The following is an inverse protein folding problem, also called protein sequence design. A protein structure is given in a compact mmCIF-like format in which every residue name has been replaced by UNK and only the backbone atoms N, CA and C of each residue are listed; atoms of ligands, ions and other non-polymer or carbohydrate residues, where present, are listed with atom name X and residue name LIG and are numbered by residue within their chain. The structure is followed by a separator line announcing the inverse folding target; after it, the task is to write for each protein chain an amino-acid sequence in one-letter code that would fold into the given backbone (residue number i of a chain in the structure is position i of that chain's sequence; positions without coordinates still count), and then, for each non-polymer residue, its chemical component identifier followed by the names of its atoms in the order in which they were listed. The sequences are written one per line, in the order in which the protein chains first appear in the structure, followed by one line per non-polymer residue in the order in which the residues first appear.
data_IF_477362863098
#
_entry.id   IF_477362863098
#
_cell.length_a   1.000
_cell.length_b   1.000
_cell.length_c   1.000
_cell.angle_alpha   90.00
_cell.angle_beta   90.00
_cell.angle_gamma   90.00
#
_symmetry.space_group_name_H-M   'P 1'
#
loop_
_entity.id
_entity.type
_entity.pdbx_description
1 polymer ?
#
# COMPACT_ATOMS: atom_id res chain seq x y z
N UNK A 1 6.07 5.95 12.29
CA UNK A 1 4.77 5.85 11.15
C UNK A 1 3.98 4.92 11.08
N UNK A 2 4.27 3.70 10.32
CA UNK A 2 3.90 2.62 10.31
C UNK A 2 2.46 2.36 11.57
N UNK A 3 2.89 2.54 12.78
CA UNK A 3 2.61 1.44 13.94
C UNK A 3 1.29 2.82 14.54
N UNK A 4 1.55 4.24 13.85
CA UNK A 4 0.34 5.19 14.39
C UNK A 4 -0.31 5.03 12.88
N UNK A 5 -0.48 4.68 11.86
CA UNK A 5 -1.64 4.67 11.01
C UNK A 5 -2.00 3.68 10.75
N UNK A 6 -1.67 2.10 11.06
CA UNK A 6 -2.04 1.11 11.30
C UNK A 6 -3.78 0.88 11.82
N UNK A 7 -3.28 1.94 13.15
CA UNK A 7 -4.80 2.14 13.91
C UNK A 7 -5.93 2.50 13.18
N UNK A 8 -5.81 3.33 11.86
CA UNK A 8 -7.01 3.56 11.39
C UNK A 8 -7.59 2.24 11.10
N UNK A 9 -7.00 1.29 10.68
CA UNK A 9 -7.70 0.33 9.73
C UNK A 9 -7.95 0.05 8.57
N UNK A 10 -7.24 1.50 8.12
CA UNK A 10 -7.25 1.15 6.23
C UNK A 10 -6.36 0.77 5.69
N UNK A 11 -5.81 -0.70 5.95
CA UNK A 11 -5.05 -1.12 5.13
C UNK A 11 -3.36 -1.06 5.92
N UNK A 12 -2.26 -1.77 5.45
CA UNK A 12 -1.01 -1.30 5.43
C UNK A 12 -0.58 -0.16 4.88
N UNK A 13 0.18 0.88 6.03
CA UNK A 13 0.87 2.34 5.74
C UNK A 13 1.97 2.08 4.88
N UNK A 14 2.13 2.21 3.32
CA UNK A 14 3.85 2.45 2.88
C UNK A 14 4.45 3.51 3.55
N UNK A 15 5.77 3.43 3.96
CA UNK A 15 6.36 4.76 3.87
C UNK A 15 6.89 5.43 2.72
N UNK A 16 7.28 4.04 1.85
CA UNK A 16 7.78 4.62 0.58
C UNK A 16 7.10 4.07 -0.34
N UNK A 17 5.68 4.75 -1.17
CA UNK A 17 4.82 4.29 -1.75
C UNK A 17 5.02 4.15 -3.21
N UNK A 18 6.26 4.26 -4.02
CA UNK A 18 6.71 4.95 -5.50
C UNK A 18 6.91 3.37 -5.52
N UNK A 19 6.58 3.53 -6.54
CA UNK A 19 7.39 1.59 -7.32
C UNK A 19 8.68 1.35 -7.81
N UNK A 20 9.66 0.06 -7.32
CA UNK A 20 11.04 0.37 -7.63
C UNK A 20 11.01 0.59 -9.02
N UNK A 21 12.31 1.06 -9.45
CA UNK A 21 12.83 1.68 -10.72
C UNK A 21 12.81 0.34 -11.64
N UNK A 22 13.35 -0.63 -11.50
CA UNK A 22 13.56 -1.97 -11.91
C UNK A 22 12.11 -2.83 -12.39
N UNK A 23 10.80 -2.03 -12.02
CA UNK A 23 10.07 -3.16 -12.20
C UNK A 23 9.42 -2.70 -13.68
N UNK A 24 8.43 -3.44 -14.85
CA UNK A 24 7.77 -3.19 -15.87
C UNK A 24 7.44 -1.71 -15.82
N UNK A 25 7.44 -1.14 -16.97
CA UNK A 25 6.96 0.10 -17.39
C UNK A 25 5.43 0.49 -16.99
N UNK A 26 4.59 -0.64 -17.34
CA UNK A 26 3.39 -0.91 -16.87
C UNK A 26 2.85 -0.73 -15.64
N UNK A 27 3.80 -1.38 -14.88
CA UNK A 27 3.91 -2.00 -13.70
C UNK A 27 4.01 -0.19 -12.60
N UNK A 28 4.78 0.11 -13.06
CA UNK A 28 5.23 1.36 -12.50
C UNK A 28 4.02 2.97 -12.60
N UNK A 29 3.77 2.64 -13.47
CA UNK A 29 2.48 3.51 -14.34
C UNK A 29 1.10 3.20 -13.26
N UNK A 30 1.01 2.13 -13.19
CA UNK A 30 -0.67 1.66 -12.45
C UNK A 30 0.50 1.18 -10.63
N UNK A 31 1.02 1.37 -9.88
CA UNK A 31 1.96 0.85 -8.88
C UNK A 31 1.02 -0.08 -8.47
N UNK A 32 1.42 -0.43 -6.73
CA UNK A 32 0.22 -1.60 -6.08
C UNK A 32 -1.19 -1.77 -6.53
N UNK A 33 -1.58 -2.80 -6.84
CA UNK A 33 -3.08 -3.26 -7.45
C UNK A 33 -3.31 -4.67 -6.71
N UNK A 34 -4.96 -4.80 -6.64
CA UNK A 34 -5.72 -5.63 -6.04
C UNK A 34 -5.27 -7.16 -6.92
N UNK A 35 -4.79 -8.01 -6.24
CA UNK A 35 -3.74 -9.67 -6.95
C UNK A 35 -2.42 -9.05 -6.75
N UNK A 36 -1.96 -8.47 -6.22
CA UNK A 36 -0.07 -8.22 -6.02
C UNK A 36 0.57 -9.01 -4.94
N UNK A 37 1.07 -10.00 -4.89
CA UNK A 37 1.89 -10.69 -4.47
C UNK A 37 3.49 -10.05 -4.15
N UNK A 38 3.60 -9.84 -2.74
CA UNK A 38 4.55 -8.98 -2.54
C UNK A 38 4.86 -9.38 -1.33
N UNK A 39 5.87 -8.36 -0.59
CA UNK A 39 6.40 -8.02 1.23
C UNK A 39 6.66 -6.58 0.95
N UNK A 40 6.15 -6.52 2.34
CA UNK A 40 6.39 -4.54 2.63
C UNK A 40 8.20 -4.58 3.52
N UNK A 41 9.16 -4.52 3.02
CA UNK A 41 10.35 -4.48 3.05
C UNK A 41 10.26 -3.62 4.32
N UNK A 42 11.69 -3.33 5.36
CA UNK A 42 12.04 -2.80 6.26
C UNK A 42 12.54 -1.29 5.82
N UNK A 43 12.38 -0.96 4.71
CA UNK A 43 12.39 0.61 4.60
C UNK A 43 10.88 1.19 4.18
N UNK A 44 10.06 0.24 4.28
CA UNK A 44 8.57 0.23 3.79
C UNK A 44 8.27 1.06 2.84
N UNK A 45 8.86 0.17 1.36
CA UNK A 45 8.53 0.07 0.45
C UNK A 45 7.71 -1.36 0.24
N UNK A 46 7.04 -1.37 -0.85
CA UNK A 46 5.69 -2.68 -1.54
C UNK A 46 7.15 -3.53 -2.32
N UNK A 47 7.71 -4.90 -2.05
CA UNK A 47 8.20 -5.35 -2.95
C UNK A 47 7.65 -6.39 -3.42
N UNK A 48 7.40 -6.07 -5.24
CA UNK A 48 6.34 -6.91 -6.01
C UNK A 48 7.11 -8.12 -6.22
N UNK A 49 6.23 -9.17 -6.42
CA UNK A 49 6.94 -10.35 -7.14
C UNK A 49 6.31 -10.94 -8.07
N UNK A 50 4.54 -11.03 -8.33
CA UNK A 50 3.76 -11.33 -9.50
C UNK A 50 2.11 -10.92 -9.01
N UNK A 51 1.49 -10.79 -10.19
CA UNK A 51 -0.10 -10.32 -9.70
C UNK A 51 -0.92 -12.04 -10.40
N UNK A 52 -1.61 -12.00 -8.87
CA UNK A 52 -2.55 -13.37 -9.43
C UNK A 52 -3.40 -13.04 -10.49
N UNK A 53 -3.93 -12.21 -10.82
CA UNK A 53 -5.01 -11.88 -12.02
C UNK A 53 -4.51 -11.98 -13.04
N UNK A 54 -3.33 -11.97 -13.39
CA UNK A 54 -2.14 -12.04 -14.69
C UNK A 54 -1.76 -13.24 -14.89
N UNK A 55 -1.86 -13.45 -16.45
CA UNK A 55 -0.92 -14.55 -16.98
C UNK A 55 0.32 -14.46 -16.70
N UNK A 56 1.62 -15.63 -16.78
CA UNK A 56 2.22 -15.54 -16.36
C UNK A 56 3.43 -14.66 -17.48
N UNK A 57 2.81 -14.79 -18.76
CA UNK A 57 3.55 -14.10 -19.99
C UNK A 57 3.02 -12.85 -20.05
N UNK A 58 2.17 -12.27 -19.14
CA UNK A 58 2.16 -10.30 -18.95
C UNK A 58 3.51 -9.84 -18.78
N UNK A 59 3.37 -8.63 -19.22
CA UNK A 59 4.22 -7.84 -19.08
C UNK A 59 4.86 -7.17 -17.72
N UNK A 60 3.66 -7.29 -16.44
CA UNK A 60 3.67 -7.57 -15.47
C UNK A 60 4.49 -8.10 -14.61
N UNK A 61 3.75 -9.13 -14.86
CA UNK A 61 4.24 -10.64 -14.27
C UNK A 61 5.74 -10.70 -14.92
N UNK A 62 5.92 -10.90 -16.27
CA UNK A 62 7.40 -10.98 -16.60
C UNK A 62 8.08 -12.40 -16.95
N UNK A 63 7.23 -13.73 -16.47
CA UNK A 63 7.28 -14.76 -16.66
C UNK A 63 8.04 -15.22 -15.38
N UNK A 64 8.22 -14.40 -14.28
CA UNK A 64 8.51 -14.14 -13.14
C UNK A 64 7.75 -14.93 -11.99
N UNK A 65 7.18 -16.07 -12.08
CA UNK A 65 6.09 -16.44 -11.34
C UNK A 65 6.25 -18.07 -11.01
N UNK A 66 5.77 -18.67 -9.74
CA UNK A 66 5.75 -19.68 -9.32
C UNK A 66 5.85 -20.69 -10.21
N UNK A 67 6.45 -22.32 -10.54
CA UNK A 67 5.90 -23.08 -11.22
C UNK A 67 4.58 -23.44 -11.19
N UNK A 68 3.32 -24.40 -12.12
CA UNK A 68 2.60 -24.34 -12.52
C UNK A 68 1.61 -23.30 -11.93
N UNK A 69 2.18 -21.81 -12.07
CA UNK A 69 1.00 -20.98 -12.20
C UNK A 69 0.04 -21.18 -13.27
N UNK A 70 -1.09 -20.74 -12.38
CA UNK A 70 -2.48 -20.42 -13.42
C UNK A 70 -2.98 -18.95 -12.58
N UNK A 71 -3.58 -18.15 -13.53
CA UNK A 71 -4.37 -16.60 -13.34
C UNK A 71 -5.39 -17.53 -12.47
N UNK A 72 -5.42 -16.93 -11.64
CA UNK A 72 -7.18 -16.54 -10.19
C UNK A 72 -8.08 -15.82 -11.60
N UNK A 73 -8.73 -16.79 -12.63
CA UNK A 73 -9.70 -16.18 -13.17
C UNK A 73 -11.11 -15.34 -12.95
N UNK A 74 -11.67 -16.14 -12.07
CA UNK A 74 -13.21 -15.41 -11.09
C UNK A 74 -13.01 -14.59 -10.39
N UNK A 75 -12.83 -12.83 -11.08
CA UNK A 75 -12.69 -12.14 -11.25
C UNK A 75 -13.92 -11.18 -11.22
N UNK A 76 -14.89 -11.37 -10.07
CA UNK A 76 -16.16 -10.24 -10.84
C UNK A 76 -15.86 -9.22 -10.82
N UNK A 77 -16.24 -8.46 -11.30
CA UNK A 77 -16.25 -6.83 -11.38
C UNK A 77 -16.91 -6.46 -10.69
N UNK A 78 -17.74 -6.72 -10.14
CA UNK A 78 -18.90 -6.31 -9.17
C UNK A 78 -18.49 -6.11 -7.63
N UNK A 79 -17.51 -6.73 -7.22
CA UNK A 79 -17.24 -6.98 -6.26
C UNK A 79 -16.27 -5.69 -5.84
N UNK A 80 -15.68 -4.69 -6.48
CA UNK A 80 -14.85 -3.48 -6.75
C UNK A 80 -16.05 -2.32 -6.84
N UNK A 81 -16.59 -1.98 -5.53
CA UNK A 81 -17.72 0.00 -5.99
C UNK A 81 -16.03 0.49 -5.64
N UNK A 82 -16.25 1.71 -6.84
CA UNK A 82 -15.22 2.56 -6.83
C UNK A 82 -15.57 3.43 -5.58
N UNK A 83 -14.88 3.52 -4.49
CA UNK A 83 -14.94 4.05 -2.93
C UNK A 83 -14.21 5.23 -3.46
N UNK A 84 -14.51 6.69 -3.74
CA UNK A 84 -14.03 7.59 -4.21
C UNK A 84 -13.82 7.84 -2.63
N UNK A 85 -12.81 7.98 -1.86
CA UNK A 85 -12.73 8.35 -0.30
C UNK A 85 -11.89 9.64 -0.35
N UNK A 86 -13.03 11.14 -0.47
CA UNK A 86 -12.83 12.08 -0.80
C UNK A 86 -12.28 12.61 0.67
N UNK A 87 -11.20 11.84 1.70
CA UNK A 87 -10.70 12.46 3.15
C UNK A 87 -9.89 13.57 2.59
N UNK A 88 -10.71 14.60 2.51
CA UNK A 88 -10.06 16.07 3.07
C UNK A 88 -9.83 16.29 4.48
N UNK A 89 -8.59 16.04 5.19
CA UNK A 89 -7.59 16.04 6.01
C UNK A 89 -8.43 15.97 7.08
N UNK A 90 -7.80 15.15 8.18
CA UNK A 90 -8.06 14.94 9.67
C UNK A 90 -7.74 13.41 9.54
N UNK A 91 -7.45 12.85 10.50
CA UNK A 91 -7.61 12.73 12.44
C UNK A 91 -6.71 13.27 13.08
N UNK A 92 -7.06 13.44 14.04
CA UNK A 92 -6.99 14.22 15.44
C UNK A 92 -5.59 13.73 16.34
N UNK A 93 -4.95 15.20 16.58
CA UNK A 93 -5.10 16.16 17.07
C UNK A 93 -4.36 17.33 16.51
N UNK A 94 -4.86 18.38 15.48
CA UNK A 94 -4.50 19.82 15.43
C UNK A 94 -5.78 20.38 14.73
N UNK A 95 -6.64 21.49 15.07
CA UNK A 95 -7.17 22.14 14.40
C UNK A 95 -6.67 23.83 13.42
N UNK A 96 -7.18 24.11 12.49
CA UNK A 96 -6.56 25.20 11.69
C UNK A 96 -5.91 24.60 10.24
N UNK A 97 -6.73 24.69 9.35
CA UNK A 97 -5.58 25.09 7.71
C UNK A 97 -5.63 26.58 7.70
N UNK A 98 -5.04 26.97 6.88
CA UNK A 98 -4.77 28.00 6.07
C UNK A 98 -4.09 28.58 4.67
N UNK A 99 -4.41 27.13 3.99
CA UNK A 99 -3.94 27.73 2.52
C UNK A 99 -4.67 26.37 1.52
N UNK A 100 -4.98 26.95 0.27
CA UNK A 100 -5.58 26.20 -0.63
C UNK A 100 -4.11 25.89 -1.57
N UNK A 101 -4.33 24.48 -2.44
CA UNK A 101 -3.52 23.88 -2.99
C UNK A 101 -3.32 24.18 -4.29
N UNK A 102 -2.04 24.61 -5.53
CA UNK A 102 -0.68 24.07 -5.04
C UNK A 102 -0.05 25.33 -3.91
N UNK A 103 0.91 25.44 -3.47
CA UNK A 103 1.82 26.10 -2.79
C UNK A 103 1.16 26.82 -1.43
N UNK A 104 0.84 25.65 -0.29
CA UNK A 104 0.04 25.78 0.86
C UNK A 104 0.63 25.31 1.85
N UNK A 105 1.24 25.72 2.85
CA UNK A 105 1.45 25.22 4.38
C UNK A 105 0.60 24.57 5.26
N UNK A 106 0.79 23.62 5.21
CA UNK A 106 -0.14 22.78 6.34
C UNK A 106 0.58 22.49 7.45
N UNK A 107 0.29 23.48 8.67
CA UNK A 107 0.67 23.05 9.82
C UNK A 107 -0.16 22.14 11.04
N UNK A 108 0.26 21.18 11.74
CA UNK A 108 -0.31 20.41 12.73
C UNK A 108 0.84 20.84 13.83
N UNK A 109 0.01 21.05 14.78
CA UNK A 109 0.31 20.74 16.18
C UNK A 109 -0.46 19.46 17.41
N UNK A 110 0.40 18.60 17.56
CA UNK A 110 0.14 17.67 18.03
C UNK A 110 0.80 17.26 19.52
N UNK A 111 -0.48 17.36 20.22
CA UNK A 111 0.26 16.97 21.64
C UNK A 111 -0.03 15.74 22.40
N UNK A 112 0.51 15.13 21.77
CA UNK A 112 1.13 12.88 21.36
C UNK A 112 2.37 13.29 21.85
N UNK A 113 3.04 12.24 22.84
CA UNK A 113 4.50 12.26 22.90
C UNK A 113 4.48 11.28 21.02
N UNK A 114 4.01 10.63 20.42
CA UNK A 114 4.38 10.33 19.30
C UNK A 114 3.07 9.92 18.41
N UNK A 115 3.28 10.45 17.27
CA UNK A 115 1.95 10.66 16.01
C UNK A 115 2.70 10.21 14.79
N UNK A 116 1.24 10.48 13.41
CA UNK A 116 2.05 10.19 12.70
C UNK A 116 1.37 11.20 11.38
N UNK A 117 1.37 11.74 10.43
CA UNK A 117 0.52 12.55 9.51
C UNK A 117 0.92 11.98 8.15
N UNK A 118 -0.10 11.95 7.92
CA UNK A 118 -0.31 11.65 5.83
C UNK A 118 -1.13 12.78 5.70
N UNK A 119 -0.65 13.22 4.52
CA UNK A 119 -1.23 14.73 4.34
C UNK A 119 -1.81 13.81 2.69
N UNK A 120 -3.15 14.53 2.35
CA UNK A 120 -3.46 14.04 0.80
C UNK A 120 -4.34 15.09 0.15
N UNK A 121 -3.33 16.19 -0.69
CA UNK A 121 -3.85 17.57 -0.51
C UNK A 121 -5.20 17.06 -2.06
N UNK A 122 -5.03 15.96 -2.74
CA UNK A 122 -5.58 15.99 -4.05
C UNK A 122 -6.75 15.00 -3.41
N UNK A 123 -6.77 14.21 -2.26
CA UNK A 123 -7.63 13.35 -1.89
C UNK A 123 -6.98 12.00 -2.25
N UNK A 124 -7.75 10.36 -1.93
CA UNK A 124 -7.41 9.53 -2.32
C UNK A 124 -8.21 8.70 -2.78
N UNK A 125 -8.58 7.69 -3.55
CA UNK A 125 -9.26 6.32 -4.17
C UNK A 125 -8.87 5.63 -3.73
N UNK A 126 -10.13 4.94 -2.74
CA UNK A 126 -9.78 3.59 -2.19
C UNK A 126 -10.00 2.42 -3.21
N UNK A 127 -10.00 1.45 -3.40
CA UNK A 127 -10.17 0.62 -4.19
C UNK A 127 -10.00 -1.10 -3.74
N UNK A 128 -11.07 -1.65 -3.06
CA UNK A 128 -10.91 -2.63 -2.46
C UNK A 128 -11.98 -4.07 -3.06
N UNK A 129 -11.76 -4.94 -2.81
CA UNK A 129 -12.44 -6.26 -2.85
C UNK A 129 -13.43 -6.47 -1.39
N UNK A 130 -14.70 -6.34 -2.08
CA UNK A 130 -16.21 -6.77 -1.01
C UNK A 130 -15.75 -8.45 -0.66
N UNK A 131 -15.71 -9.45 -1.42
CA UNK A 131 -15.88 -11.04 -1.58
C UNK A 131 -14.53 -11.56 -1.40
N UNK A 132 -13.73 -11.79 -0.84
CA UNK A 132 -12.65 -12.32 -0.77
C UNK A 132 -12.27 -13.85 -0.47
N UNK A 133 -13.52 -14.23 -0.39
CA UNK A 133 -13.56 -16.36 -0.61
C UNK A 133 -12.98 -16.66 -1.90
N UNK A 134 -12.84 -16.13 -2.91
CA UNK A 134 -12.23 -16.80 -4.12
C UNK A 134 -10.55 -16.60 -3.68
N UNK A 135 -10.09 -15.29 -3.46
CA UNK A 135 -8.70 -15.03 -3.21
C UNK A 135 -8.27 -15.86 -2.15
N UNK A 136 -8.91 -16.09 -0.87
CA UNK A 136 -8.18 -16.93 0.26
C UNK A 136 -8.66 -18.48 -0.33
N UNK A 137 -8.73 -18.90 -1.19
CA UNK A 137 -9.08 -20.03 -1.70
C UNK A 137 -8.04 -20.06 -1.76
N UNK A 138 -7.77 -19.56 -3.16
CA UNK A 138 -6.21 -19.72 -4.10
C UNK A 138 -4.86 -19.53 -3.05
N UNK A 139 -5.19 -18.61 -2.54
CA UNK A 139 -4.05 -18.41 -1.57
C UNK A 139 -3.74 -19.28 -0.91
N UNK A 140 -4.35 -20.11 -0.12
CA UNK A 140 -4.27 -21.18 1.28
C UNK A 140 -3.81 -22.29 0.04
N UNK A 141 -4.44 -22.75 -1.13
CA UNK A 141 -3.93 -23.76 -2.02
C UNK A 141 -2.59 -23.32 -2.52
N UNK A 142 -2.45 -22.48 -2.79
CA UNK A 142 -0.59 -21.43 -3.57
C UNK A 142 -0.03 -20.70 -2.72
N UNK A 143 -0.23 -20.85 -1.33
CA UNK A 143 0.65 -19.81 -0.76
C UNK A 143 1.98 -20.69 -0.39
N UNK A 144 1.68 -22.22 -0.46
CA UNK A 144 3.27 -23.32 -0.14
C UNK A 144 3.98 -22.78 -1.19
N UNK A 145 3.38 -23.21 -2.48
CA UNK A 145 4.49 -22.75 -3.50
C UNK A 145 5.11 -21.61 -3.88
N UNK A 146 4.19 -20.33 -3.62
CA UNK A 146 4.68 -19.45 -3.47
C UNK A 146 5.76 -18.94 -2.54
N UNK A 147 6.01 -19.61 -1.35
CA UNK A 147 7.26 -19.31 -0.60
C UNK A 147 8.32 -20.18 -0.98
N UNK A 148 8.29 -21.49 -1.47
CA UNK A 148 9.13 -22.41 -1.80
C UNK A 148 9.70 -21.93 -3.20
N UNK A 149 8.88 -21.08 -4.30
CA UNK A 149 9.40 -20.57 -5.33
C UNK A 149 10.23 -19.02 -4.99
N UNK A 150 9.85 -18.01 -3.96
CA UNK A 150 9.94 -16.89 -3.64
C UNK A 150 11.55 -17.05 -2.73
N UNK A 151 11.69 -18.40 -1.49
CA UNK A 151 12.65 -18.07 -1.45
C UNK A 151 13.98 -19.16 -1.56
N UNK A 152 13.34 -20.15 -2.67
CA UNK A 152 14.12 -21.01 -3.57
C UNK A 152 15.17 -20.11 -4.64
N UNK A 153 14.42 -20.24 -5.88
CA UNK A 153 14.84 -19.63 -7.61
C UNK A 153 14.58 -18.32 -7.19
N UNK A 154 14.54 -16.98 -6.33
CA UNK A 154 13.68 -16.01 -6.32
C UNK A 154 15.54 -15.80 -4.80
N UNK A 155 15.52 -16.71 -4.12
CA UNK A 155 16.64 -16.41 -2.66
C UNK A 155 16.09 -14.98 -2.31
N UNK A 156 14.94 -15.14 -2.13
CA UNK A 156 14.74 -14.05 -1.24
C UNK A 156 14.29 -13.72 0.33
N UNK A 157 14.55 -15.33 1.22
CA UNK A 157 14.91 -15.32 2.26
C UNK A 157 13.02 -14.82 2.77
N UNK A 158 12.37 -14.65 2.34
CA UNK A 158 10.77 -14.43 3.23
C UNK A 158 10.87 -15.60 4.52
N UNK A 159 10.31 -14.86 6.01
CA UNK A 159 9.92 -15.09 6.62
C UNK A 159 8.84 -15.85 6.81
N UNK A 160 7.88 -16.63 7.47
CA UNK A 160 6.37 -17.11 7.37
C UNK A 160 5.60 -15.72 8.32
N UNK A 161 4.00 -15.25 7.18
CA UNK A 161 3.89 -14.21 7.59
C UNK A 161 4.26 -13.01 6.65
N UNK A 162 5.48 -13.16 6.36
CA UNK A 162 5.96 -11.68 5.77
C UNK A 162 5.58 -11.45 4.35
N UNK A 163 4.48 -12.36 3.68
CA UNK A 163 3.96 -12.20 2.41
C UNK A 163 2.98 -11.81 2.13
N UNK A 164 2.36 -10.74 1.79
CA UNK A 164 0.97 -10.06 1.37
C UNK A 164 0.25 -10.55 0.42
N UNK A 165 -0.44 -10.68 0.18
CA UNK A 165 -1.38 -10.72 -0.69
C UNK A 165 -3.15 -9.59 -0.92
N UNK A 166 -3.19 -8.25 -1.94
CA UNK A 166 -3.11 -7.51 -2.23
C UNK A 166 -4.77 -7.09 -2.59
N UNK A 167 -5.41 -7.20 -1.03
CA UNK A 167 -6.81 -6.96 -1.19
C UNK A 167 -7.53 -6.19 -1.72
N UNK A 168 -7.15 -4.93 -1.43
CA UNK A 168 -7.39 -3.63 -1.82
C UNK A 168 -6.40 -2.79 -1.74
N UNK A 169 -5.86 -1.14 -2.42
CA UNK A 169 -5.44 -0.25 -2.34
C UNK A 169 -5.78 1.03 -1.92
N UNK A 170 -5.56 1.96 -1.71
CA UNK A 170 -5.69 3.12 -1.56
C UNK A 170 -4.38 4.24 -2.18
N UNK A 171 -4.95 4.68 -3.01
CA UNK A 171 -4.29 5.75 -4.04
C UNK A 171 -4.30 7.00 -3.84
N UNK A 172 -2.89 8.10 -4.03
CA UNK A 172 -3.09 9.57 -4.35
C UNK A 172 -2.28 10.11 -5.44
N UNK A 173 -2.45 11.29 -5.63
CA UNK A 173 -1.89 11.93 -6.77
C UNK A 173 -0.78 12.54 -6.45
N UNK A 174 -0.82 13.11 -4.97
CA UNK A 174 0.21 13.83 -4.19
C UNK A 174 0.27 13.16 -2.41
N UNK A 175 1.19 13.64 -1.82
CA UNK A 175 1.09 13.02 -0.78
C UNK A 175 1.99 13.49 -0.19
N UNK A 176 1.75 13.97 1.34
CA UNK A 176 3.07 14.14 2.21
C UNK A 176 3.03 13.41 3.32
N UNK A 177 4.49 13.23 4.35
CA UNK A 177 4.23 12.12 5.63
C UNK A 177 5.18 12.96 6.64
N UNK A 178 4.30 12.71 7.75
CA UNK A 178 5.56 13.20 9.29
C UNK A 178 5.46 12.34 9.74
N UNK A 179 6.09 11.89 10.64
CA UNK A 179 6.05 10.84 12.58
C UNK A 179 7.00 11.65 13.33
N UNK A 180 6.63 11.36 14.36
CA UNK A 180 7.45 11.93 15.79
C UNK A 180 7.26 10.75 16.70
N UNK A 181 8.20 11.32 17.67
CA UNK A 181 8.38 9.97 18.68
C UNK A 181 9.34 10.94 19.70
N UNK A 182 8.84 10.96 21.09
CA UNK A 182 9.10 10.87 22.44
C UNK A 182 9.53 12.32 22.34
N UNK A 183 8.74 13.29 21.81
CA UNK A 183 8.50 14.51 21.75
C UNK A 183 7.64 15.11 23.36
N UNK A 184 8.75 15.58 24.44
CA UNK A 184 8.60 16.02 25.54
C UNK A 184 7.90 17.40 25.82
N UNK A 185 7.80 18.69 24.55
CA UNK A 185 7.24 19.54 24.53
C UNK A 185 6.07 19.54 23.66
N UNK A 186 5.06 20.58 23.64
CA UNK A 186 4.26 20.59 22.38
C UNK A 186 4.82 21.02 21.04
N UNK A 187 5.20 19.88 20.16
CA UNK A 187 5.28 20.19 18.61
C UNK A 187 4.61 20.66 17.84
N UNK A 188 4.97 21.67 17.71
CA UNK A 188 4.68 22.47 15.78
C UNK A 188 4.99 22.01 14.88
N UNK A 189 4.67 21.19 14.22
CA UNK A 189 4.96 20.51 13.09
C UNK A 189 4.46 21.41 11.78
N UNK A 190 5.50 22.06 11.32
CA UNK A 190 5.12 22.69 9.55
C UNK A 190 5.05 21.33 8.81
N UNK A 191 4.07 21.26 7.62
CA UNK A 191 4.73 20.69 6.34
C UNK A 191 3.97 21.36 4.77
N UNK A 192 5.40 22.14 4.70
CA UNK A 192 5.15 22.55 3.12
C UNK A 192 5.41 21.60 1.65
N UNK A 193 4.61 22.14 0.83
CA UNK A 193 4.51 21.13 -0.15
C UNK A 193 4.71 21.40 -1.88
#
# INVERSE_FOLDING_TARGET
YCSQLLRQGRGFPLYVPGPQRNLPQEYRRKGVSIGDVGRVTPEGIFDFFFNIYLPAEHPINANDVPENFYPLTQYFPRDVPPLRCVHRAGFELCLYFTSDFPGGDFIFDCNAPRGAVLALPHGSQLTKLENLEHMRRYASEHAESWYKYINGARGRGLANGSLYLVTGCEKSRSWGMAAFQDVTTEPTFQLSF
#
